data_IF_580106981939
#
_entry.id   IF_580106981939
#
_cell.length_a   1.000
_cell.length_b   1.000
_cell.length_c   1.000
_cell.angle_alpha   90.00
_cell.angle_beta   90.00
_cell.angle_gamma   90.00
#
_symmetry.space_group_name_H-M   'P 1'
#
loop_
_entity.id
_entity.type
_entity.pdbx_description
1 polymer ?
#
# COMPACT_ATOMS: atom_id res chain seq x y z
N UNK A 1 7.74 -4.68 -20.12
CA UNK A 1 7.48 -3.65 -19.37
C UNK A 1 6.68 -3.92 -18.40
N UNK A 2 5.69 -4.68 -18.48
CA UNK A 2 4.64 -4.73 -17.22
C UNK A 2 4.99 -5.11 -15.83
N UNK A 3 6.46 -6.00 -15.29
CA UNK A 3 6.72 -6.48 -14.19
C UNK A 3 7.33 -5.34 -13.60
N UNK A 4 7.48 -4.18 -14.41
CA UNK A 4 8.35 -2.82 -14.28
C UNK A 4 7.57 -1.83 -13.46
N UNK A 5 6.08 -1.69 -13.82
CA UNK A 5 5.03 -0.97 -13.14
C UNK A 5 4.83 -1.52 -11.34
N UNK A 6 4.40 -2.93 -11.59
CA UNK A 6 4.36 -3.80 -10.45
C UNK A 6 5.61 -3.44 -9.53
N UNK A 7 6.49 -4.11 -10.04
CA UNK A 7 8.11 -3.59 -9.62
C UNK A 7 8.52 -2.22 -8.44
N UNK A 8 7.65 -1.46 -9.29
CA UNK A 8 7.78 0.42 -8.83
C UNK A 8 7.00 0.70 -7.93
N UNK A 9 5.64 0.16 -8.23
CA UNK A 9 4.57 0.15 -7.13
C UNK A 9 4.75 -0.26 -5.79
N UNK A 10 5.29 -1.52 -5.74
CA UNK A 10 6.03 -2.42 -4.80
C UNK A 10 6.84 -1.51 -3.84
N UNK A 11 7.64 -1.11 -4.49
CA UNK A 11 8.97 -0.13 -4.35
C UNK A 11 8.43 0.76 -3.47
N UNK A 12 7.15 1.57 -4.29
CA UNK A 12 6.55 2.88 -3.55
C UNK A 12 5.67 2.57 -2.29
N UNK A 13 5.03 1.53 -2.45
CA UNK A 13 4.03 1.04 -1.37
C UNK A 13 5.14 0.52 0.12
N UNK A 14 6.61 -0.12 -0.18
CA UNK A 14 7.56 -0.01 0.54
C UNK A 14 7.60 1.03 1.25
N UNK A 15 8.38 2.02 0.58
CA UNK A 15 8.36 3.49 0.99
C UNK A 15 7.53 4.06 2.06
N UNK A 16 6.32 4.31 1.35
CA UNK A 16 4.66 4.38 2.35
C UNK A 16 4.74 3.89 3.18
N UNK A 17 4.95 2.56 3.55
CA UNK A 17 5.23 1.86 5.04
C UNK A 17 6.20 2.32 5.74
N UNK A 18 7.33 2.49 5.43
CA UNK A 18 8.41 3.01 6.11
C UNK A 18 7.83 4.30 7.18
N UNK A 19 7.31 5.04 5.69
CA UNK A 19 7.42 6.32 6.47
C UNK A 19 5.92 6.69 7.57
N UNK A 20 5.13 6.05 6.72
CA UNK A 20 3.93 5.91 7.91
C UNK A 20 3.64 5.44 9.11
N UNK A 21 4.83 3.99 9.38
CA UNK A 21 5.53 3.34 10.33
C UNK A 21 6.29 4.43 11.41
N UNK A 22 7.18 5.25 10.50
CA UNK A 22 7.93 6.26 11.15
C UNK A 22 6.98 7.63 11.77
N UNK A 23 5.52 7.64 11.04
CA UNK A 23 5.12 8.90 11.57
C UNK A 23 4.26 8.47 12.54
N UNK A 24 3.75 7.55 12.63
CA UNK A 24 2.80 6.84 13.50
C UNK A 24 3.98 6.36 14.92
N UNK A 25 4.97 5.84 14.85
CA UNK A 25 5.70 5.54 15.63
C UNK A 25 6.55 7.18 16.60
N UNK A 26 6.49 8.20 16.18
CA UNK A 26 7.31 9.17 16.62
C UNK A 26 5.96 10.18 16.95
N UNK A 27 4.69 9.61 16.64
CA UNK A 27 3.65 10.30 17.27
C UNK A 27 3.29 9.70 18.54
N UNK A 28 3.24 8.48 18.23
CA UNK A 28 2.52 7.41 19.79
C UNK A 28 3.51 7.83 20.83
N UNK A 29 5.14 7.58 20.46
CA UNK A 29 5.98 8.09 21.67
C UNK A 29 5.91 9.19 22.51
N UNK A 30 5.05 10.46 21.68
CA UNK A 30 4.69 11.67 21.99
C UNK A 30 3.41 11.76 22.62
N UNK A 31 2.62 10.82 22.77
CA UNK A 31 1.41 10.66 23.14
C UNK A 31 1.09 9.53 23.98
N UNK A 32 2.18 9.14 24.49
CA UNK A 32 1.68 7.72 25.44
C UNK A 32 1.80 8.02 26.55
N UNK A 33 0.19 8.30 26.99
CA UNK A 33 -0.55 8.07 28.15
C UNK A 33 -2.09 8.40 28.01
N UNK A 34 -2.59 8.64 26.95
CA UNK A 34 -3.71 9.02 27.07
C UNK A 34 -5.09 8.14 26.16
N UNK A 35 -4.39 7.52 24.92
CA UNK A 35 -5.30 6.22 24.40
C UNK A 35 -4.22 5.68 23.46
N UNK A 36 -4.29 4.71 23.01
CA UNK A 36 -3.43 3.45 21.99
C UNK A 36 -4.37 4.26 20.68
N UNK A 37 -3.28 5.02 19.61
CA UNK A 37 -4.36 4.78 18.38
C UNK A 37 -4.27 3.31 17.55
N UNK A 38 -5.17 2.70 17.92
CA UNK A 38 -5.25 1.65 17.33
C UNK A 38 -5.24 1.39 15.51
N UNK A 39 -6.46 2.53 14.95
CA UNK A 39 -7.07 2.41 13.44
C UNK A 39 -5.11 2.74 12.64
N UNK A 40 -4.43 3.83 13.00
CA UNK A 40 -3.30 4.04 12.05
C UNK A 40 -2.45 2.72 12.35
N UNK A 41 -2.26 1.98 13.43
CA UNK A 41 -1.39 1.18 13.57
C UNK A 41 -1.82 0.36 12.57
N UNK A 42 -3.07 -0.39 12.97
CA UNK A 42 -3.75 -1.43 12.33
C UNK A 42 -3.14 -1.27 10.53
N UNK A 43 -3.45 0.19 10.07
CA UNK A 43 -3.13 0.78 8.69
C UNK A 43 -1.87 0.28 8.12
N UNK A 44 -0.33 0.46 8.72
CA UNK A 44 0.66 0.77 8.59
C UNK A 44 1.02 -1.46 8.45
N UNK A 45 0.70 -1.70 9.69
CA UNK A 45 0.63 -3.47 9.13
C UNK A 45 -0.15 -3.79 8.02
N UNK A 46 -0.99 -3.52 8.07
CA UNK A 46 -2.10 -4.13 6.88
C UNK A 46 -1.40 -3.80 5.28
N UNK A 47 -1.04 -2.25 5.42
CA UNK A 47 0.39 -2.53 4.02
C UNK A 47 1.06 -2.94 3.75
N UNK A 48 1.95 -3.06 4.84
CA UNK A 48 2.72 -3.77 4.99
C UNK A 48 2.94 -5.77 4.69
N UNK A 49 1.92 -5.88 4.97
CA UNK A 49 0.79 -7.33 4.90
C UNK A 49 1.22 -7.68 3.03
N UNK A 50 0.05 -6.65 2.79
CA UNK A 50 -0.31 -6.04 1.18
C UNK A 50 1.08 -6.09 0.17
N UNK A 51 2.64 -5.68 0.48
CA UNK A 51 3.65 -4.95 -0.31
C UNK A 51 4.08 -6.32 -0.46
N UNK A 52 4.11 -7.11 1.11
CA UNK A 52 5.02 -8.73 1.19
C UNK A 52 4.19 -9.34 0.34
N UNK A 53 2.68 -9.90 0.38
CA UNK A 53 1.60 -10.91 -0.28
C UNK A 53 2.41 -10.45 -2.10
N UNK A 54 2.52 -9.15 -2.50
CA UNK A 54 2.39 -8.63 -4.00
C UNK A 54 3.72 -8.80 -4.31
N UNK A 55 4.99 -8.64 -3.42
CA UNK A 55 6.12 -9.25 -3.42
C UNK A 55 6.33 -11.15 -3.89
N UNK A 56 5.42 -11.11 -2.92
CA UNK A 56 5.94 -12.96 -3.55
C UNK A 56 5.04 -13.44 -4.72
N UNK A 57 3.88 -12.64 -4.90
CA UNK A 57 3.49 -12.89 -5.96
C UNK A 57 4.01 -12.59 -7.21
N UNK A 58 4.83 -11.70 -7.31
CA UNK A 58 5.94 -11.12 -8.40
C UNK A 58 6.95 -12.09 -8.36
N UNK A 59 7.43 -12.19 -7.13
CA UNK A 59 8.97 -13.20 -6.68
C UNK A 59 8.92 -14.48 -7.45
N UNK A 60 7.48 -14.93 -7.20
CA UNK A 60 7.06 -16.75 -7.58
C UNK A 60 6.63 -16.57 -8.63
N UNK A 61 6.44 -15.35 -9.92
CA UNK A 61 6.45 -15.27 -11.19
C UNK A 61 4.13 -16.20 -11.10
N UNK A 62 3.98 -16.11 -9.96
CA UNK A 62 2.35 -16.33 -9.94
C UNK A 62 1.30 -15.79 -9.76
N UNK A 63 0.90 -14.19 -10.70
CA UNK A 63 0.22 -13.60 -11.05
C UNK A 63 -0.65 -13.30 -11.76
N UNK A 64 -0.47 -14.55 -12.58
CA UNK A 64 -1.90 -15.25 -13.41
C UNK A 64 -2.58 -15.98 -12.18
N UNK A 65 -1.99 -16.78 -11.49
CA UNK A 65 -2.53 -17.22 -10.52
C UNK A 65 -3.62 -16.86 -9.26
N UNK A 66 -2.69 -15.87 -8.71
CA UNK A 66 -2.89 -15.08 -7.71
C UNK A 66 -3.53 -13.80 -7.75
N UNK A 67 -3.17 -13.06 -9.03
CA UNK A 67 -3.38 -11.97 -9.65
C UNK A 67 -4.14 -11.21 -8.94
N UNK A 68 -5.68 -11.91 -9.21
CA UNK A 68 -7.13 -11.06 -8.58
C UNK A 68 -7.13 -11.44 -6.63
N UNK A 69 -6.59 -11.82 -6.41
CA UNK A 69 -6.64 -12.30 -4.83
C UNK A 69 -5.88 -11.70 -4.44
N UNK A 70 -4.83 -10.74 -4.89
CA UNK A 70 -3.84 -9.61 -4.59
C UNK A 70 -4.45 -8.17 -5.05
N UNK A 71 -4.92 -8.04 -6.24
CA UNK A 71 -5.56 -7.44 -6.51
C UNK A 71 -7.04 -6.89 -5.41
N UNK A 72 -7.41 -7.70 -4.97
CA UNK A 72 -8.72 -7.75 -4.07
C UNK A 72 -8.00 -6.55 -2.65
N UNK A 73 -7.21 -7.67 -2.05
CA UNK A 73 -5.96 -7.19 -1.05
C UNK A 73 -5.82 -6.13 -1.32
N UNK A 74 -5.32 -5.72 -2.22
CA UNK A 74 -4.80 -4.24 -2.64
C UNK A 74 -5.67 -3.22 -2.60
N UNK A 75 -6.41 -3.68 -3.20
CA UNK A 75 -7.74 -2.30 -3.17
C UNK A 75 -9.01 -2.20 -1.98
N UNK A 76 -8.96 -3.68 -0.52
CA UNK A 76 -8.80 -3.80 0.48
C UNK A 76 -7.77 -2.60 1.56
N UNK A 77 -6.80 -2.53 0.96
CA UNK A 77 -5.51 -1.61 1.27
C UNK A 77 -6.17 -0.24 0.89
N UNK A 78 -5.76 -0.12 -0.22
CA UNK A 78 -5.89 1.15 -0.29
C UNK A 78 -7.20 2.06 0.60
N UNK A 79 -8.48 1.35 0.73
CA UNK A 79 -9.51 1.63 1.05
C UNK A 79 -8.75 1.77 2.87
N UNK A 80 -8.43 1.07 3.38
CA UNK A 80 -7.88 1.30 4.47
C UNK A 80 -6.97 2.22 4.83
N UNK A 81 -5.96 2.84 3.43
CA UNK A 81 -5.17 3.48 3.39
C UNK A 81 -5.71 5.40 3.19
N UNK A 82 -6.83 5.02 2.70
CA UNK A 82 -7.79 6.08 2.81
C UNK A 82 -8.42 6.85 4.14
N UNK A 83 -8.96 6.26 4.47
CA UNK A 83 -9.90 6.29 5.85
C UNK A 83 -8.39 6.59 7.19
N UNK A 84 -7.29 6.13 6.74
CA UNK A 84 -5.78 6.53 7.47
C UNK A 84 -5.85 7.96 7.18
N UNK A 85 -6.09 8.14 5.74
CA UNK A 85 -4.93 9.61 5.36
C UNK A 85 -6.86 10.94 5.96
N UNK A 86 -7.88 10.25 5.99
CA UNK A 86 -8.62 10.81 6.33
C UNK A 86 -8.75 11.22 7.94
N UNK A 87 -8.64 10.44 8.79
CA UNK A 87 -8.43 10.59 10.02
C UNK A 87 -6.71 11.24 10.33
N UNK A 88 -5.80 10.97 10.08
CA UNK A 88 -4.72 11.68 10.32
C UNK A 88 -4.43 13.07 9.98
N UNK A 89 -5.80 13.37 8.83
CA UNK A 89 -5.78 14.83 8.45
C UNK A 89 -6.68 15.44 9.67
N UNK A 90 -7.44 14.44 9.73
CA UNK A 90 -8.45 15.72 10.95
C UNK A 90 -7.89 15.70 12.45
N UNK A 91 -6.85 14.67 12.57
CA UNK A 91 -5.92 14.79 13.34
C UNK A 91 -5.26 16.06 13.24
N UNK A 92 -4.57 16.05 12.16
CA UNK A 92 -3.65 17.62 12.04
C UNK A 92 -4.23 18.69 12.09
N UNK A 93 -5.53 18.61 11.86
CA UNK A 93 -6.45 19.71 11.95
C UNK A 93 -6.40 20.46 13.44
N UNK A 94 -6.44 19.39 14.44
CA UNK A 94 -6.91 19.20 15.88
C UNK A 94 -4.98 19.58 16.81
N UNK A 95 -4.03 19.52 16.50
CA UNK A 95 -2.75 19.33 16.24
C UNK A 95 -1.65 20.45 16.74
N UNK A 96 -1.32 20.72 18.03
CA UNK A 96 -0.14 21.94 18.23
C UNK A 96 1.01 21.32 17.46
N UNK A 97 1.56 22.66 17.10
CA UNK A 97 2.90 22.46 16.32
C UNK A 97 4.03 21.33 16.33
N UNK A 98 4.05 20.84 17.72
CA UNK A 98 5.68 19.89 17.64
C UNK A 98 5.02 18.48 17.79
N UNK A 99 3.82 18.42 17.02
CA UNK A 99 3.06 17.16 16.71
C UNK A 99 2.84 17.02 15.43
N UNK A 100 2.37 18.42 14.18
CA UNK A 100 1.79 18.48 12.98
C UNK A 100 2.95 17.65 12.44
N UNK A 101 4.16 17.85 12.66
CA UNK A 101 5.48 17.35 11.76
C UNK A 101 5.27 15.57 12.00
N UNK A 102 5.17 15.32 12.85
CA UNK A 102 4.73 13.24 12.68
C UNK A 102 3.74 13.19 12.05
N UNK A 103 2.33 13.64 11.95
CA UNK A 103 1.07 13.72 11.38
C UNK A 103 1.47 14.05 10.22
N UNK A 104 1.97 14.92 9.77
CA UNK A 104 2.08 15.00 8.62
C UNK A 104 3.30 13.87 7.80
N UNK A 105 4.21 13.69 8.64
CA UNK A 105 4.82 12.49 8.12
C UNK A 105 4.31 10.70 8.04
N UNK A 106 3.49 10.91 8.78
CA UNK A 106 2.21 9.52 8.74
C UNK A 106 0.95 9.72 7.44
N UNK A 107 0.85 10.80 7.05
CA UNK A 107 -0.20 11.32 6.00
C UNK A 107 0.58 11.16 5.05
N UNK A 108 2.03 11.36 4.62
CA UNK A 108 2.85 11.69 3.67
C UNK A 108 2.90 9.90 3.46
N UNK A 109 3.07 9.46 4.25
CA UNK A 109 3.72 7.70 4.08
C UNK A 109 2.29 7.12 3.38
N UNK A 110 1.06 7.45 4.38
CA UNK A 110 -0.17 6.85 3.67
C UNK A 110 -0.73 6.86 2.61
N UNK A 111 0.04 8.31 1.88
CA UNK A 111 -0.39 8.96 0.33
C UNK A 111 0.62 8.31 -0.43
N UNK A 112 1.73 8.08 -0.05
CA UNK A 112 2.81 7.35 -0.85
C UNK A 112 2.15 5.77 -1.12
N UNK A 113 2.08 5.14 -0.09
CA UNK A 113 1.72 3.97 -0.12
C UNK A 113 0.08 3.80 -0.78
N UNK A 114 -1.04 4.35 -0.79
CA UNK A 114 -2.50 4.73 -1.35
C UNK A 114 -1.64 4.64 -3.29
N UNK A 115 -0.96 5.77 -3.51
CA UNK A 115 -0.06 5.41 -5.10
C UNK A 115 0.69 4.38 -5.07
N UNK A 116 1.33 4.10 -4.50
CA UNK A 116 1.91 2.65 -4.77
C UNK A 116 1.28 1.46 -4.77
N UNK A 117 0.04 1.20 -4.13
CA UNK A 117 -0.74 0.18 -4.03
C UNK A 117 -1.25 0.27 -5.18
N UNK A 118 -2.10 1.30 -5.75
CA UNK A 118 -2.78 1.86 -7.39
C UNK A 118 -1.86 1.12 -8.29
N UNK A 119 -0.20 1.53 -8.37
CA UNK A 119 0.74 1.56 -9.00
C UNK A 119 0.62 -0.15 -9.36
N UNK A 120 0.96 -1.18 -8.18
CA UNK A 120 1.09 -2.25 -8.09
C UNK A 120 -0.24 -3.00 -9.02
N UNK A 121 -1.74 -2.53 -8.61
CA UNK A 121 -3.04 -3.18 -8.89
C UNK A 121 -2.83 -3.20 -10.47
N UNK A 122 -2.46 -1.83 -11.24
CA UNK A 122 -2.44 -1.79 -12.67
C UNK A 122 -1.02 -2.57 -13.12
N UNK A 123 -0.41 -2.85 -12.38
CA UNK A 123 0.66 -3.88 -12.91
C UNK A 123 0.80 -5.26 -13.24
N UNK A 124 0.06 -5.49 -11.58
CA UNK A 124 -0.71 -6.89 -11.93
C UNK A 124 -1.53 -6.86 -13.12
N UNK A 125 -2.15 -5.92 -13.21
CA UNK A 125 -3.61 -6.34 -14.19
C UNK A 125 -2.78 -6.52 -15.54
N UNK A 126 -2.21 -5.72 -16.07
CA UNK A 126 -1.25 -5.39 -17.05
C UNK A 126 -0.87 -6.71 -17.17
N UNK A 127 -0.26 -7.76 -16.35
CA UNK A 127 0.71 -8.80 -16.18
C UNK A 127 -0.07 -10.31 -16.85
N UNK A 128 -1.33 -10.10 -15.90
CA UNK A 128 -2.60 -10.82 -16.15
C UNK A 128 -3.02 -10.85 -17.62
N UNK A 129 -3.26 -10.06 -17.95
CA UNK A 129 -4.27 -9.67 -19.16
C UNK A 129 -2.87 -10.58 -20.52
N UNK A 130 -1.91 -9.88 -20.30
CA UNK A 130 -0.37 -10.73 -21.55
C UNK A 130 -0.67 -11.72 -21.76
N UNK A 131 -1.12 -12.88 -20.83
CA UNK A 131 -0.61 -14.22 -20.98
C UNK A 131 -1.69 -15.30 -21.90
N UNK A 132 -3.47 -14.26 -21.04
CA UNK A 132 -4.34 -14.71 -22.02
C UNK A 132 -4.50 -14.69 -23.43
N UNK A 133 -3.54 -13.71 -24.39
CA UNK A 133 -3.64 -13.33 -25.34
C UNK A 133 -2.45 -14.27 -26.29
N UNK A 134 -1.83 -14.82 -25.48
CA UNK A 134 -0.62 -15.56 -25.71
C UNK A 134 -1.57 -17.52 -25.99
N UNK A 135 -2.60 -17.87 -25.41
CA UNK A 135 -2.56 -19.09 -25.11
C UNK A 135 -4.05 -19.62 -26.16
N UNK A 136 -4.40 -18.19 -26.45
CA UNK A 136 -5.38 -18.05 -27.46
C UNK A 136 -5.57 -17.97 -29.13
N UNK A 137 -3.50 -17.84 -29.35
CA UNK A 137 -3.14 -17.25 -30.49
C UNK A 137 -2.38 -18.48 -31.04
N UNK A 138 -3.06 -19.69 -30.59
CA UNK A 138 -2.79 -20.98 -31.49
C UNK A 138 -3.41 -21.45 -32.81
N UNK A 139 -2.64 -21.10 -33.97
CA UNK A 139 -3.02 -21.29 -35.13
C UNK A 139 -3.93 -22.60 -35.06
N UNK A 140 -5.24 -22.48 -35.81
CA UNK A 140 -5.95 -23.47 -36.26
C UNK A 140 -5.52 -23.83 -37.45
N UNK A 141 -4.47 -25.20 -37.27
CA UNK A 141 -3.70 -26.00 -38.25
C UNK A 141 -4.76 -26.51 -38.75
#
# INVERSE_FOLDING_TARGET
MTKVVALAGTGLGFCGFIISLAGVSFYTEKFDNLRPIEYPWWGVWFLFLCVLATAGVIAANKAHTYGQAVQGLLAACMSVNMINLMTTKRQLDSIDDDLETSMRTAFAGFLIGTVGTGLSIIGISMAAGSQDTSKHASPAS
#
